data_IF_126144120117
#
_entry.id   IF_126144120117
#
_cell.length_a   1.000
_cell.length_b   1.000
_cell.length_c   1.000
_cell.angle_alpha   90.00
_cell.angle_beta   90.00
_cell.angle_gamma   90.00
#
_symmetry.space_group_name_H-M   'P 1'
#
loop_
_entity.id
_entity.type
_entity.pdbx_description
1 polymer ?
#
# COMPACT_ATOMS: atom_id res chain seq x y z
N UNK A 1 15.77 -25.39 -9.11
CA UNK A 1 14.64 -24.85 -8.39
C UNK A 1 13.86 -25.24 -7.29
N UNK A 2 13.88 -24.16 -6.69
CA UNK A 2 13.30 -24.18 -5.20
C UNK A 2 11.88 -23.39 -4.80
N UNK A 3 10.66 -24.17 -4.59
CA UNK A 3 9.72 -23.35 -3.85
C UNK A 3 10.04 -22.26 -2.88
N UNK A 4 9.36 -21.32 -2.31
CA UNK A 4 10.06 -19.89 -1.65
C UNK A 4 8.42 -19.60 -1.65
N UNK A 5 7.76 -19.42 -0.19
CA UNK A 5 6.68 -18.72 -0.11
C UNK A 5 6.09 -19.02 1.40
N UNK A 6 5.37 -18.12 1.82
CA UNK A 6 5.01 -17.54 2.63
C UNK A 6 4.71 -18.93 3.59
N UNK A 7 4.23 -19.93 3.40
CA UNK A 7 4.01 -21.03 4.11
C UNK A 7 4.98 -21.94 4.18
N UNK A 8 6.20 -21.85 3.92
CA UNK A 8 6.99 -22.41 3.64
C UNK A 8 8.82 -21.72 4.73
N UNK A 9 8.44 -20.20 4.75
CA UNK A 9 9.64 -19.69 5.04
C UNK A 9 10.61 -20.10 6.11
N UNK A 10 10.05 -20.54 7.46
CA UNK A 10 10.37 -21.20 8.43
C UNK A 10 11.15 -22.74 8.08
N UNK A 11 11.33 -23.18 6.91
CA UNK A 11 11.68 -24.60 6.69
C UNK A 11 12.95 -24.55 5.26
N UNK A 12 12.69 -23.26 4.78
CA UNK A 12 13.19 -23.24 3.34
C UNK A 12 14.55 -22.36 3.56
N UNK A 13 14.27 -21.09 4.96
CA UNK A 13 15.26 -19.82 4.88
C UNK A 13 16.78 -20.26 5.20
N UNK A 14 16.51 -21.64 6.29
CA UNK A 14 17.49 -21.92 6.79
C UNK A 14 18.53 -22.65 5.52
N UNK A 15 18.05 -23.47 4.97
CA UNK A 15 18.42 -24.30 4.03
C UNK A 15 19.55 -23.07 2.53
N UNK A 16 18.59 -22.12 2.53
CA UNK A 16 18.79 -20.88 1.33
C UNK A 16 20.28 -19.94 1.81
N UNK A 17 20.24 -20.06 3.28
CA UNK A 17 21.40 -19.42 3.80
C UNK A 17 22.68 -20.22 3.76
N UNK A 18 22.07 -21.72 4.32
CA UNK A 18 23.92 -22.98 3.69
C UNK A 18 24.01 -22.65 2.64
N UNK A 19 23.45 -22.96 1.94
CA UNK A 19 23.54 -22.23 0.14
C UNK A 19 24.44 -20.95 0.25
N UNK A 20 23.92 -20.23 0.42
CA UNK A 20 24.71 -18.99 0.69
C UNK A 20 26.47 -19.00 1.28
N UNK A 21 25.95 -19.72 2.25
CA UNK A 21 27.14 -19.88 2.91
C UNK A 21 28.25 -21.10 2.41
N UNK A 22 28.28 -22.35 1.11
CA UNK A 22 29.04 -22.66 0.57
C UNK A 22 29.47 -21.73 -0.64
N UNK A 23 29.05 -20.01 -0.73
CA UNK A 23 29.71 -19.69 -1.54
C UNK A 23 28.76 -19.65 -2.76
N UNK A 24 27.70 -20.64 -3.29
CA UNK A 24 26.01 -20.02 -3.89
C UNK A 24 25.44 -18.90 -4.02
N UNK A 25 24.84 -18.97 -5.64
CA UNK A 25 24.86 -17.53 -5.69
C UNK A 25 23.28 -17.74 -5.75
N UNK A 26 22.35 -17.30 -5.51
CA UNK A 26 20.90 -17.67 -5.43
C UNK A 26 19.83 -16.42 -6.46
N UNK A 27 18.95 -16.53 -7.18
CA UNK A 27 18.07 -15.60 -7.78
C UNK A 27 16.58 -15.93 -7.58
N UNK A 28 16.01 -15.25 -6.78
CA UNK A 28 14.87 -15.11 -6.36
C UNK A 28 13.86 -14.64 -7.59
N UNK A 29 12.98 -15.16 -7.97
CA UNK A 29 12.03 -14.99 -9.19
C UNK A 29 10.66 -15.09 -8.82
N UNK A 30 9.86 -14.34 -9.17
CA UNK A 30 8.50 -13.89 -8.64
C UNK A 30 7.70 -14.77 -10.31
N UNK A 31 6.38 -14.77 -10.10
CA UNK A 31 5.71 -14.92 -11.37
C UNK A 31 4.73 -13.92 -11.56
N UNK A 32 4.85 -12.33 -11.17
CA UNK A 32 4.22 -11.38 -11.23
C UNK A 32 5.17 -10.51 -10.76
N UNK A 33 5.51 -9.53 -11.38
CA UNK A 33 6.39 -8.10 -11.02
C UNK A 33 7.95 -8.76 -10.27
N UNK A 34 7.69 -7.31 -9.43
CA UNK A 34 9.26 -7.28 -8.48
C UNK A 34 9.16 -8.10 -7.25
N UNK A 35 10.26 -9.21 -6.97
CA UNK A 35 10.14 -10.46 -5.86
C UNK A 35 10.89 -9.25 -4.65
N UNK A 36 9.54 -9.87 -3.14
CA UNK A 36 10.20 -9.11 -2.14
C UNK A 36 9.04 -7.82 -1.92
N UNK A 37 8.26 -7.06 -3.03
CA UNK A 37 6.94 -6.27 -2.67
C UNK A 37 6.06 -6.73 -2.68
N UNK A 38 4.99 -7.18 -1.46
CA UNK A 38 4.05 -7.99 -0.89
C UNK A 38 4.01 -9.42 -1.97
N UNK A 39 5.40 -10.06 -1.71
CA UNK A 39 5.84 -10.85 -2.57
C UNK A 39 6.68 -11.63 -1.53
N UNK A 40 6.75 -13.15 -1.19
CA UNK A 40 8.30 -13.60 -0.58
C UNK A 40 9.33 -13.51 -1.34
N UNK A 41 10.26 -12.88 -0.18
CA UNK A 41 11.78 -12.71 -0.26
C UNK A 41 12.09 -11.46 0.41
N UNK A 42 11.56 -10.52 0.85
CA UNK A 42 11.96 -9.84 2.16
C UNK A 42 12.43 -10.82 2.88
N UNK A 43 12.23 -11.76 3.31
CA UNK A 43 12.54 -12.64 4.68
C UNK A 43 14.32 -12.70 4.49
N UNK A 44 13.83 -13.69 3.01
CA UNK A 44 15.63 -13.41 2.10
C UNK A 44 16.58 -13.01 2.50
N UNK A 45 15.94 -11.84 1.91
CA UNK A 45 17.03 -10.52 1.41
C UNK A 45 17.52 -9.65 3.16
N UNK A 46 16.59 -9.85 3.76
CA UNK A 46 17.18 -9.37 5.37
C UNK A 46 18.13 -10.28 5.94
N UNK A 47 17.89 -11.68 5.56
CA UNK A 47 18.37 -12.66 6.13
C UNK A 47 19.39 -12.85 5.60
N UNK A 48 19.83 -12.77 4.69
CA UNK A 48 20.99 -12.82 3.68
C UNK A 48 21.96 -11.69 4.15
N UNK A 49 21.24 -10.37 4.34
CA UNK A 49 22.18 -9.03 4.56
C UNK A 49 22.46 -9.00 5.81
N UNK A 50 22.15 -9.76 6.83
CA UNK A 50 22.33 -10.10 8.20
C UNK A 50 23.62 -10.94 8.07
N UNK A 51 23.52 -12.02 7.25
CA UNK A 51 24.44 -13.10 7.32
C UNK A 51 25.71 -12.83 6.56
N UNK A 52 25.72 -11.12 6.02
CA UNK A 52 26.97 -10.68 5.44
C UNK A 52 26.62 -11.41 3.58
N UNK A 53 26.07 -11.33 3.52
CA UNK A 53 26.07 -12.17 1.93
C UNK A 53 25.15 -10.97 1.06
N UNK A 54 26.04 -10.50 0.10
CA UNK A 54 25.22 -9.16 -0.99
C UNK A 54 23.54 -9.70 -1.27
N UNK A 55 23.02 -8.44 -1.46
CA UNK A 55 21.99 -8.80 -1.97
C UNK A 55 21.54 -7.48 -3.11
N UNK A 56 21.31 -8.26 -4.67
CA UNK A 56 21.26 -7.42 -5.80
C UNK A 56 19.98 -7.25 -6.31
N UNK A 57 19.15 -5.97 -5.98
CA UNK A 57 18.04 -6.15 -7.06
C UNK A 57 18.09 -6.18 -8.42
N UNK A 58 17.67 -6.58 -9.52
CA UNK A 58 17.58 -6.55 -10.59
C UNK A 58 16.25 -5.65 -10.73
N UNK A 59 16.17 -4.56 -11.51
CA UNK A 59 15.28 -3.47 -11.53
C UNK A 59 14.36 -4.47 -12.72
N UNK A 60 12.63 -4.11 -12.51
CA UNK A 60 11.96 -4.93 -13.09
C UNK A 60 10.17 -3.88 -12.99
N UNK A 61 9.19 -4.52 -13.33
CA UNK A 61 8.18 -4.55 -13.18
C UNK A 61 7.17 -4.35 -12.06
N UNK A 62 6.94 -3.11 -11.86
CA UNK A 62 6.70 -3.38 -10.00
C UNK A 62 4.79 -2.30 -10.25
N UNK A 63 3.96 -2.97 -9.89
CA UNK A 63 2.53 -2.99 -10.11
C UNK A 63 2.19 -1.60 -9.11
N UNK A 64 2.94 -1.22 -8.27
CA UNK A 64 2.64 -0.30 -7.21
C UNK A 64 3.21 0.85 -8.13
N UNK A 65 4.38 1.01 -8.54
CA UNK A 65 4.54 2.55 -9.07
C UNK A 65 4.13 2.73 -10.63
N UNK A 66 3.89 1.54 -11.19
CA UNK A 66 3.49 1.36 -12.52
C UNK A 66 1.98 2.27 -12.37
N UNK A 67 0.96 2.22 -11.38
CA UNK A 67 -0.20 2.60 -11.18
C UNK A 67 0.20 3.68 -10.54
N UNK A 68 0.92 3.72 -9.87
CA UNK A 68 1.24 5.36 -9.07
C UNK A 68 1.24 6.40 -10.55
N UNK A 69 2.25 5.90 -11.20
CA UNK A 69 2.65 6.97 -12.19
C UNK A 69 1.19 7.14 -12.93
N UNK A 70 0.93 6.14 -13.70
CA UNK A 70 -0.88 6.46 -14.27
C UNK A 70 -1.49 6.40 -13.92
N UNK A 71 -1.81 6.65 -13.19
CA UNK A 71 -2.87 7.60 -11.21
C UNK A 71 -3.09 9.09 -12.05
N UNK A 72 -2.31 9.88 -12.46
CA UNK A 72 -2.40 11.04 -12.50
C UNK A 72 -2.23 11.86 -11.17
N UNK A 73 -2.35 10.95 -9.96
CA UNK A 73 -2.16 11.26 -8.69
C UNK A 73 -0.72 11.63 -8.15
N UNK A 74 -0.68 13.11 -6.98
CA UNK A 74 0.91 13.35 -6.71
C UNK A 74 1.81 12.40 -6.23
N UNK A 75 3.11 11.84 -7.16
CA UNK A 75 3.33 10.97 -6.48
C UNK A 75 5.13 11.00 -6.03
N UNK A 76 5.13 12.73 -6.22
CA UNK A 76 6.51 12.84 -5.04
C UNK A 76 6.85 12.74 -3.85
N UNK A 77 5.65 12.51 -3.15
CA UNK A 77 5.82 11.61 -1.96
C UNK A 77 4.41 10.46 -1.59
N UNK A 78 4.88 9.34 -1.44
CA UNK A 78 3.60 8.10 -1.17
C UNK A 78 4.52 7.32 -0.56
N UNK A 79 2.70 6.74 -0.32
CA UNK A 79 3.35 5.50 0.96
C UNK A 79 2.76 3.71 0.42
N UNK A 80 3.40 3.38 0.51
CA UNK A 80 2.68 2.00 0.00
C UNK A 80 2.60 0.92 1.19
N UNK A 81 1.25 0.55 1.30
CA UNK A 81 0.33 -0.15 2.29
C UNK A 81 0.52 -1.88 1.97
N UNK A 82 0.31 -2.11 0.34
CA UNK A 82 0.46 -3.30 0.42
C UNK A 82 -1.18 -3.94 0.03
N UNK A 83 -1.24 -4.91 0.52
CA UNK A 83 -2.32 -5.84 1.22
C UNK A 83 -3.20 -5.04 2.67
N UNK A 84 -3.93 -4.60 3.19
CA UNK A 84 -4.78 -4.54 4.58
C UNK A 84 -4.92 -5.90 4.96
N UNK A 85 -5.01 -5.51 6.27
CA UNK A 85 -5.47 -7.06 6.90
C UNK A 85 -7.15 -7.54 6.31
N UNK A 86 -7.09 -8.59 6.74
CA UNK A 86 -8.05 -9.08 6.22
C UNK A 86 -9.47 -8.63 7.16
N UNK A 87 -9.92 -8.31 8.25
CA UNK A 87 -10.28 -7.90 9.43
C UNK A 87 -9.91 -7.62 10.86
N UNK A 88 -10.74 -7.77 11.57
CA UNK A 88 -10.40 -7.09 13.01
C UNK A 88 -10.10 -5.98 13.31
N UNK A 89 -9.20 -5.43 14.53
CA UNK A 89 -9.00 -4.23 14.89
C UNK A 89 -7.96 -3.25 14.23
N UNK A 90 -6.77 -4.38 13.58
CA UNK A 90 -5.72 -3.82 12.91
C UNK A 90 -6.22 -3.26 11.50
N UNK A 91 -7.23 -3.93 10.93
CA UNK A 91 -8.04 -3.76 9.60
C UNK A 91 -8.04 -1.82 9.98
N UNK A 92 -9.00 -1.87 10.67
CA UNK A 92 -9.63 -0.32 11.61
C UNK A 92 -9.16 0.81 11.80
N UNK A 93 -7.56 0.09 12.12
CA UNK A 93 -6.82 1.07 12.75
C UNK A 93 -6.03 1.90 11.32
N UNK A 94 -6.03 0.89 10.20
CA UNK A 94 -5.31 0.77 8.87
C UNK A 94 -5.89 1.95 8.09
N UNK A 95 -7.53 1.41 8.09
CA UNK A 95 -8.58 2.62 7.60
C UNK A 95 -8.71 3.97 8.33
N UNK A 96 -8.22 3.56 9.56
CA UNK A 96 -8.32 5.44 10.24
C UNK A 96 -6.86 5.80 9.64
N UNK A 97 -6.23 5.53 9.70
CA UNK A 97 -4.61 6.01 9.27
C UNK A 97 -5.18 6.77 7.86
N UNK A 98 -5.47 6.01 6.80
CA UNK A 98 -5.73 6.66 5.45
C UNK A 98 -6.16 7.25 5.62
N UNK A 99 -7.42 7.72 6.52
CA UNK A 99 -8.67 8.75 6.04
C UNK A 99 -7.81 10.28 6.99
N UNK A 100 -6.51 10.43 7.46
CA UNK A 100 -5.73 11.13 7.94
C UNK A 100 -4.80 11.72 6.84
N UNK A 101 -3.57 10.27 6.08
CA UNK A 101 -2.69 10.61 5.18
C UNK A 101 -3.15 11.43 4.09
N UNK A 102 -1.85 12.34 4.23
CA UNK A 102 -2.15 13.44 3.37
C UNK A 102 -1.10 12.92 1.88
N UNK A 103 -0.40 11.97 1.94
CA UNK A 103 0.29 11.64 1.26
C UNK A 103 -0.78 10.59 0.18
N UNK A 104 -0.10 10.57 -1.14
CA UNK A 104 -0.85 9.50 -2.20
C UNK A 104 -0.45 8.26 -1.44
N UNK A 105 -1.22 7.42 -1.12
CA UNK A 105 -0.75 6.05 -0.59
C UNK A 105 -1.89 4.86 -2.31
N UNK A 106 -1.04 4.10 -2.26
CA UNK A 106 -1.02 2.55 -2.65
C UNK A 106 -1.34 1.44 -2.47
N UNK A 107 -2.20 0.70 -2.74
CA UNK A 107 -2.73 -0.34 -1.77
C UNK A 107 -3.02 -1.43 -2.92
N UNK A 108 -2.65 -2.73 -2.89
CA UNK A 108 -3.20 -4.29 -3.29
C UNK A 108 -4.79 -4.65 -2.88
N UNK A 109 -5.47 -4.68 -3.86
CA UNK A 109 -6.69 -6.18 -3.12
C UNK A 109 -6.77 -6.99 -4.07
N UNK A 110 -7.37 -7.92 -3.57
CA UNK A 110 -8.03 -9.21 -4.28
C UNK A 110 -9.80 -9.26 -4.73
N UNK A 111 -9.76 -9.43 -6.09
CA UNK A 111 -10.87 -9.24 -6.76
C UNK A 111 -12.29 -8.97 -5.62
N UNK A 112 -12.37 -10.13 -4.66
CA UNK A 112 -13.27 -10.31 -4.18
C UNK A 112 -13.66 -10.06 -2.66
N UNK A 113 -12.17 -8.97 -2.52
CA UNK A 113 -12.53 -7.73 -1.07
C UNK A 113 -12.57 -6.79 -1.62
N UNK A 114 -12.43 -6.31 -3.47
CA UNK A 114 -12.43 -4.98 -3.47
C UNK A 114 -13.68 -3.60 -3.81
N UNK A 115 -14.87 -4.62 -3.62
CA UNK A 115 -16.08 -3.64 -2.69
C UNK A 115 -16.09 -3.82 -1.85
N UNK A 116 -15.57 -4.54 -1.06
CA UNK A 116 -15.88 -4.14 0.59
C UNK A 116 -14.63 -2.78 1.09
N UNK A 117 -13.31 -3.17 0.04
CA UNK A 117 -12.52 -1.94 0.70
C UNK A 117 -12.97 -0.90 0.25
N UNK A 118 -13.65 -0.37 -1.02
CA UNK A 118 -14.03 0.77 -1.80
C UNK A 118 -15.36 1.23 -1.20
N UNK A 119 -16.19 0.56 -0.77
CA UNK A 119 -16.88 0.66 0.85
C UNK A 119 -16.74 1.29 2.32
N UNK A 120 -15.50 0.67 2.44
CA UNK A 120 -14.81 1.34 4.07
C UNK A 120 -13.90 2.58 3.13
N UNK A 121 -13.67 2.60 2.27
CA UNK A 121 -12.66 3.86 1.96
C UNK A 121 -13.28 5.13 1.82
N UNK A 122 -14.78 4.80 1.18
CA UNK A 122 -16.09 5.55 1.21
C UNK A 122 -16.29 6.41 2.55
N UNK A 123 -16.77 5.21 3.38
CA UNK A 123 -17.17 5.90 5.10
C UNK A 123 -16.15 6.47 5.50
N UNK A 124 -14.59 5.94 5.48
CA UNK A 124 -13.31 6.68 6.17
C UNK A 124 -13.01 7.56 6.11
N UNK A 125 -12.54 7.86 4.43
CA UNK A 125 -12.00 8.98 3.78
C UNK A 125 -12.82 9.75 2.97
N UNK A 126 -14.15 9.57 2.82
CA UNK A 126 -15.00 10.15 1.73
C UNK A 126 -15.34 9.47 0.97
N UNK A 127 -16.73 10.03 0.07
CA UNK A 127 -17.04 9.35 -1.28
C UNK A 127 -16.24 10.05 -2.54
N UNK A 128 -15.89 11.32 -2.41
CA UNK A 128 -15.02 12.49 -2.32
C UNK A 128 -13.36 12.39 -2.93
N UNK A 129 -13.10 10.96 -1.82
CA UNK A 129 -11.46 11.09 -1.90
C UNK A 129 -11.14 10.42 -3.52
N UNK A 130 -10.23 11.24 -4.08
CA UNK A 130 -9.47 11.10 -5.27
C UNK A 130 -8.97 9.49 -5.18
N UNK A 131 -9.53 8.26 -6.48
CA UNK A 131 -8.95 7.65 -6.78
C UNK A 131 -8.39 6.90 -7.52
N UNK A 132 -7.67 6.33 -7.66
CA UNK A 132 -7.29 5.75 -9.28
C UNK A 132 -7.68 3.69 -9.42
N UNK A 133 -7.87 3.15 -9.61
CA UNK A 133 -8.18 2.03 -9.23
C UNK A 133 -7.72 1.26 -10.54
N UNK A 134 -6.23 0.88 -11.05
CA UNK A 134 -5.68 0.11 -11.97
C UNK A 134 -6.15 -1.52 -11.90
N UNK A 135 -6.69 -1.58 -12.68
CA UNK A 135 -6.85 -3.45 -13.19
C UNK A 135 -5.92 -3.78 -13.77
N UNK A 136 -5.42 -5.33 -13.54
CA UNK A 136 -5.04 -6.17 -14.93
C UNK A 136 -3.82 -4.97 -15.96
N UNK A 137 -2.80 -4.24 -15.06
CA UNK A 137 -1.78 -3.28 -15.51
C UNK A 137 -0.97 -4.51 -16.59
N UNK A 138 -0.34 -3.86 -17.74
CA UNK A 138 0.30 -4.33 -18.73
C UNK A 138 -0.29 -5.57 -19.59
N UNK A 139 -1.51 -6.71 -18.83
CA UNK A 139 -2.34 -7.49 -19.46
C UNK A 139 -3.35 -7.24 -20.90
N UNK A 140 -3.90 -7.54 -21.17
CA UNK A 140 -4.87 -7.74 -22.26
C UNK A 140 -6.49 -7.06 -21.64
N UNK A 141 -6.75 -7.52 -20.53
CA UNK A 141 -7.88 -6.55 -19.43
C UNK A 141 -7.45 -5.04 -18.80
N UNK A 142 -6.61 -4.90 -18.94
CA UNK A 142 -5.83 -3.34 -18.39
C UNK A 142 -6.92 -2.72 -18.47
N UNK A 143 -7.45 -2.11 -17.33
CA UNK A 143 -8.45 -0.79 -17.09
C UNK A 143 -7.89 0.34 -15.72
N UNK A 144 -8.72 1.55 -15.84
CA UNK A 144 -8.42 2.42 -14.77
C UNK A 144 -9.69 2.86 -14.77
N UNK A 145 -10.18 2.62 -13.89
CA UNK A 145 -11.38 3.31 -13.01
C UNK A 145 -11.23 4.67 -11.83
N UNK A 146 -11.91 5.79 -12.07
CA UNK A 146 -11.95 6.70 -11.11
C UNK A 146 -12.60 8.05 -11.69
N UNK A 147 -12.39 9.02 -11.07
CA UNK A 147 -11.73 9.63 -10.51
C UNK A 147 -11.90 9.49 -8.87
N UNK A 148 -13.04 9.15 -8.24
CA UNK A 148 -13.59 9.19 -6.62
C UNK A 148 -13.63 7.83 -6.21
N UNK A 149 -13.41 7.57 -5.32
CA UNK A 149 -14.03 6.23 -4.27
C UNK A 149 -15.22 5.71 -4.79
N UNK A 150 -16.56 7.18 -5.03
CA UNK A 150 -18.17 6.95 -5.10
C UNK A 150 -17.96 6.21 -6.39
N UNK A 151 -17.34 7.10 -7.62
CA UNK A 151 -17.24 6.53 -9.05
C UNK A 151 -16.33 5.56 -8.77
N UNK A 152 -15.79 4.83 -8.14
CA UNK A 152 -14.98 4.01 -8.30
C UNK A 152 -15.98 2.56 -8.12
N UNK A 153 -16.49 2.48 -6.77
CA UNK A 153 -17.66 1.90 -6.25
C UNK A 153 -18.46 1.66 -7.42
N UNK A 154 -19.32 2.38 -7.88
CA UNK A 154 -20.24 2.78 -8.52
C UNK A 154 -20.29 1.71 -9.61
N UNK A 155 -18.74 2.08 -10.25
CA UNK A 155 -18.30 1.15 -11.52
C UNK A 155 -18.39 -0.36 -11.22
N UNK A 156 -17.26 -0.64 -10.16
CA UNK A 156 -17.54 -2.27 -9.87
C UNK A 156 -18.48 -2.95 -9.26
N UNK A 157 -19.44 -2.00 -8.99
CA UNK A 157 -21.19 -2.61 -8.64
C UNK A 157 -21.57 -3.54 -10.05
N UNK A 158 -21.65 -2.78 -10.31
CA UNK A 158 -21.87 -3.17 -11.79
C UNK A 158 -21.14 -4.67 -12.65
N UNK A 159 -20.12 -4.53 -12.55
CA UNK A 159 -19.18 -5.43 -13.18
C UNK A 159 -18.49 -6.32 -11.55
N UNK A 160 -18.34 -7.65 -12.16
CA UNK A 160 -17.94 -8.33 -11.07
C UNK A 160 -16.91 -8.20 -11.30
N UNK A 161 -15.91 -7.85 -10.44
CA UNK A 161 -14.47 -8.03 -10.15
C UNK A 161 -13.53 -9.04 -10.23
N UNK A 162 -12.89 -8.79 -11.66
CA UNK A 162 -11.91 -10.20 -11.85
C UNK A 162 -10.30 -9.66 -11.82
N UNK A 163 -9.47 -10.42 -11.85
CA UNK A 163 -8.05 -10.03 -12.08
C UNK A 163 -7.28 -9.57 -10.78
N UNK A 164 -6.30 -8.42 -11.10
CA UNK A 164 -5.48 -8.22 -10.25
C UNK A 164 -5.91 -6.62 -10.27
N UNK A 165 -5.73 -5.78 -8.77
CA UNK A 165 -5.96 -4.83 -8.80
C UNK A 165 -5.14 -4.19 -8.18
N UNK A 166 -4.46 -2.90 -8.33
CA UNK A 166 -4.08 -1.87 -7.79
C UNK A 166 -4.79 -0.43 -7.76
N UNK A 167 -4.95 -0.06 -6.28
CA UNK A 167 -5.44 0.90 -5.90
C UNK A 167 -4.63 2.12 -5.37
N UNK A 168 -4.48 3.23 -5.87
CA UNK A 168 -4.20 4.64 -5.73
C UNK A 168 -5.04 5.73 -5.31
N UNK A 169 -5.29 6.02 -3.57
CA UNK A 169 -5.50 6.84 -3.18
C UNK A 169 -4.98 8.00 -3.11
N UNK A 170 -5.45 8.93 -3.43
CA UNK A 170 -5.25 10.62 -3.23
C UNK A 170 -5.10 10.69 -1.46
N UNK A 171 -4.08 11.64 -1.06
CA UNK A 171 -3.92 12.50 0.16
C UNK A 171 -5.08 12.87 0.63
N UNK A 172 -5.45 12.74 1.98
CA UNK A 172 -6.42 13.83 2.32
C UNK A 172 -6.15 15.15 2.47
N UNK A 173 -7.20 15.87 1.95
CA UNK A 173 -6.92 17.28 2.29
C UNK A 173 -6.66 18.08 3.77
N UNK A 174 -5.91 18.53 4.12
CA UNK A 174 -5.35 18.99 5.26
C UNK A 174 -6.76 20.03 5.63
N UNK A 175 -7.27 19.48 6.88
CA UNK A 175 -8.60 20.62 7.51
C UNK A 175 -8.07 21.83 7.70
N UNK A 176 -8.54 22.89 7.20
CA UNK A 176 -7.63 23.76 7.58
C UNK A 176 -8.33 24.20 8.42
N UNK A 177 -7.33 24.38 9.79
CA UNK A 177 -7.75 24.74 11.05
C UNK A 177 -8.47 25.76 10.97
N UNK A 178 -9.71 26.40 11.65
CA UNK A 178 -10.19 27.39 11.34
C UNK A 178 -9.25 28.65 12.35
N UNK A 179 -8.70 29.83 11.58
CA UNK A 179 -7.78 30.62 11.83
C UNK A 179 -9.00 30.24 13.60
N UNK A 180 -7.73 30.74 14.89
CA UNK A 180 -8.18 31.13 15.63
C UNK A 180 -8.59 32.54 15.69
N UNK A 181 -10.00 33.47 16.30
CA UNK A 181 -9.82 34.57 16.01
C UNK A 181 -8.85 35.25 17.08
N UNK A 182 -8.65 36.52 17.59
CA UNK A 182 -7.96 36.68 18.78
C UNK A 182 -8.03 36.39 19.76
N UNK A 183 -9.53 36.49 20.22
CA UNK A 183 -10.11 36.14 21.42
C UNK A 183 -9.51 34.49 21.98
N UNK A 184 -9.73 33.77 21.19
CA UNK A 184 -9.60 32.03 21.18
C UNK A 184 -7.64 32.04 21.28
N UNK A 185 -7.24 32.96 20.77
CA UNK A 185 -6.10 32.61 20.56
C UNK A 185 -5.27 33.26 21.82
N UNK A 186 -6.20 34.43 22.43
CA UNK A 186 -5.70 34.39 23.63
C UNK A 186 -6.09 33.89 24.95
N UNK A 187 -7.31 33.32 24.76
CA UNK A 187 -7.75 32.05 25.90
C UNK A 187 -6.54 30.95 25.59
N UNK A 188 -5.74 30.71 24.05
CA UNK A 188 -5.33 29.48 24.13
C UNK A 188 -3.93 29.30 24.75
N UNK A 189 -3.21 30.75 24.76
CA UNK A 189 -2.39 31.28 25.05
C UNK A 189 -2.23 30.91 26.48
N UNK A 190 -3.05 31.50 26.74
CA UNK A 190 -2.99 31.79 29.12
C UNK A 190 -3.19 30.23 29.57
N UNK A 191 -3.97 29.44 28.70
CA UNK A 191 -4.32 28.14 29.17
C UNK A 191 -2.55 27.45 29.18
N UNK A 192 -1.79 27.51 27.91
CA UNK A 192 -1.00 27.05 27.80
C UNK A 192 0.29 27.36 29.14
N UNK A 193 0.14 29.02 28.92
CA UNK A 193 0.96 29.48 30.13
C UNK A 193 0.63 28.82 31.44
N UNK A 194 -0.41 28.89 31.79
CA UNK A 194 -0.82 27.72 32.99
C UNK A 194 -0.50 26.89 33.23
N UNK A 195 0.09 25.53 32.23
CA UNK A 195 0.05 24.66 31.93
C UNK A 195 2.00 24.39 32.35
N UNK A 196 2.22 25.44 31.76
CA UNK A 196 4.18 24.98 31.33
C UNK A 196 4.71 25.90 32.78
N UNK A 197 4.01 26.61 33.53
CA UNK A 197 4.80 27.09 35.05
C UNK A 197 5.05 26.08 36.06
#
# INVERSE_FOLDING_TARGET
>A
KLSFHQHNIRTRLPQLLELLAEGQSLAVISDAGLPGISDPGEELATAARHAGHPVLCIPGPCAATTALVSSGLPSGRFCFEGFLPTKGKERRQRLEQLSSEQRTTVLYEAPHRLLTLLGELSSYCGPNRPIQVARELTKRHEEQVGPTVEAALGHFQQIRPQGEFTLVLGGATPMAQPALNDAELTERLQELMTQGA
#
